data_IF_682215692017
#
_entry.id   IF_682215692017
#
_cell.length_a   1.000
_cell.length_b   1.000
_cell.length_c   1.000
_cell.angle_alpha   90.00
_cell.angle_beta   90.00
_cell.angle_gamma   90.00
#
_symmetry.space_group_name_H-M   'P 1'
#
loop_
_entity.id
_entity.type
_entity.pdbx_description
1 polymer ?
#
# COMPACT_ATOMS: atom_id res chain seq x y z
N UNK A 1 -34.13 111.55 14.83
CA UNK A 1 -34.03 110.96 13.21
C UNK A 1 -33.13 110.00 13.09
N UNK A 2 -32.91 108.34 13.33
CA UNK A 2 -31.34 108.01 13.42
C UNK A 2 -30.52 108.43 12.13
N UNK A 3 -29.49 108.60 12.03
CA UNK A 3 -28.37 107.79 10.95
C UNK A 3 -27.91 106.65 10.93
N UNK A 4 -28.02 106.73 9.62
CA UNK A 4 -27.15 105.19 9.15
C UNK A 4 -26.37 105.21 8.32
N UNK A 5 -25.45 104.41 9.00
CA UNK A 5 -24.07 104.23 7.62
C UNK A 5 -23.73 102.96 8.01
N UNK A 6 -23.37 102.09 6.64
CA UNK A 6 -22.75 100.89 7.10
C UNK A 6 -22.45 100.10 5.19
N UNK A 7 -21.16 99.86 5.76
CA UNK A 7 -19.94 99.32 4.99
C UNK A 7 -20.26 98.12 3.71
N UNK A 8 -19.60 98.37 2.80
CA UNK A 8 -19.35 97.02 1.84
C UNK A 8 -18.51 95.77 2.31
N UNK A 9 -18.35 94.73 1.95
CA UNK A 9 -17.54 93.65 2.44
C UNK A 9 -16.80 93.16 0.73
N UNK A 10 -16.20 93.03 0.68
CA UNK A 10 -15.38 91.83 -0.86
C UNK A 10 -14.84 91.09 -0.51
N UNK A 11 -15.13 89.73 -0.98
CA UNK A 11 -14.83 88.46 -0.59
C UNK A 11 -13.84 88.13 -1.80
N UNK A 12 -12.04 87.62 -2.08
CA UNK A 12 -11.77 87.39 -2.61
C UNK A 12 -11.50 85.19 -2.47
N UNK A 13 -11.39 84.80 -3.67
CA UNK A 13 -11.75 83.53 -3.21
C UNK A 13 -10.68 83.20 -3.88
N UNK A 14 -9.51 81.83 -3.54
CA UNK A 14 -8.41 81.54 -3.85
C UNK A 14 -8.51 80.04 -4.16
N UNK A 15 -8.28 79.35 -5.74
CA UNK A 15 -8.17 78.30 -5.38
C UNK A 15 -6.94 77.71 -5.20
N UNK A 16 -6.77 76.54 -4.31
CA UNK A 16 -5.66 75.60 -4.28
C UNK A 16 -5.75 74.59 -5.76
N UNK A 17 -4.47 73.80 -6.68
CA UNK A 17 -3.90 72.87 -6.94
C UNK A 17 -3.32 72.08 -6.52
N UNK A 18 -4.41 70.92 -6.43
CA UNK A 18 -3.71 69.66 -5.24
C UNK A 18 -3.07 68.97 -6.82
N UNK A 19 -1.46 68.95 -6.31
CA UNK A 19 -0.87 68.02 -7.19
C UNK A 19 -0.69 66.90 -6.42
N UNK A 20 -1.58 65.82 -7.26
CA UNK A 20 -1.67 63.94 -6.92
C UNK A 20 -0.47 63.40 -6.56
N UNK A 21 -0.35 63.12 -5.20
CA UNK A 21 1.10 62.04 -5.53
C UNK A 21 0.78 60.69 -5.31
N UNK A 22 0.93 59.99 -6.54
CA UNK A 22 0.18 58.77 -7.20
C UNK A 22 0.99 57.58 -5.93
N UNK A 23 0.38 57.21 -4.70
CA UNK A 23 0.77 56.27 -3.74
C UNK A 23 0.73 54.92 -4.32
N UNK A 24 1.53 54.15 -4.95
CA UNK A 24 1.93 52.71 -5.72
C UNK A 24 1.56 52.26 -4.52
N UNK A 25 0.61 52.03 -4.15
CA UNK A 25 0.51 50.55 -2.97
C UNK A 25 0.86 49.45 -3.88
N UNK A 26 1.57 48.86 -3.34
CA UNK A 26 2.21 47.60 -3.52
C UNK A 26 1.24 46.70 -2.82
N UNK A 27 -0.39 45.98 -3.02
CA UNK A 27 -0.66 44.84 -2.42
C UNK A 27 0.49 43.65 -2.32
N UNK A 28 0.56 43.48 -1.44
CA UNK A 28 1.63 41.80 -1.62
C UNK A 28 0.37 40.93 -2.17
N UNK A 29 0.35 40.20 -3.40
CA UNK A 29 -0.30 38.94 -3.38
C UNK A 29 -0.43 38.33 -2.29
N UNK A 30 -1.46 37.51 -1.76
CA UNK A 30 -1.67 36.74 -1.07
C UNK A 30 -0.19 35.29 -1.05
N UNK A 31 0.03 35.11 -0.09
CA UNK A 31 1.37 33.88 -0.08
C UNK A 31 0.68 33.15 -0.68
N UNK A 32 0.82 32.78 -1.70
CA UNK A 32 0.48 31.51 -2.19
C UNK A 32 1.93 30.22 -1.53
N UNK A 33 1.10 29.38 -0.76
CA UNK A 33 2.26 28.33 -0.22
C UNK A 33 1.92 26.98 -1.21
N UNK A 34 2.65 26.55 -2.02
CA UNK A 34 2.61 25.22 -2.81
C UNK A 34 2.96 24.14 -1.90
N UNK A 35 2.11 23.44 -1.30
CA UNK A 35 2.69 21.96 -0.38
C UNK A 35 2.60 21.18 -1.61
N UNK A 36 4.25 20.29 -1.50
CA UNK A 36 3.63 19.26 -2.23
C UNK A 36 4.18 18.27 -1.19
N UNK A 37 3.14 17.66 -1.27
CA UNK A 37 3.59 15.87 -0.70
C UNK A 37 4.06 14.75 -1.70
N UNK A 38 4.95 14.24 -1.17
CA UNK A 38 5.87 13.36 -1.90
C UNK A 38 4.77 12.00 -1.81
N UNK A 39 4.69 11.62 -2.91
CA UNK A 39 3.95 9.74 -2.41
C UNK A 39 4.62 9.07 -1.14
N UNK A 40 3.50 8.68 -0.55
CA UNK A 40 4.03 7.92 0.94
C UNK A 40 4.77 6.81 0.25
N UNK A 41 6.03 6.18 0.23
CA UNK A 41 6.43 4.83 -0.14
C UNK A 41 5.37 3.87 -0.15
N UNK A 42 5.37 2.85 -0.98
CA UNK A 42 4.93 1.61 -1.32
C UNK A 42 4.64 0.82 0.24
N UNK A 43 4.13 0.67 0.90
CA UNK A 43 3.47 -0.47 2.05
C UNK A 43 3.08 -1.51 1.32
N UNK A 44 3.55 -2.60 1.02
CA UNK A 44 2.77 -3.63 0.42
C UNK A 44 3.15 -5.32 1.51
N UNK A 45 2.14 -5.93 1.84
CA UNK A 45 2.18 -7.30 2.00
C UNK A 45 1.79 -8.50 0.89
N UNK A 46 2.61 -9.16 0.78
CA UNK A 46 2.79 -10.08 -0.17
C UNK A 46 2.47 -11.92 0.18
N UNK A 47 1.28 -12.19 -0.14
CA UNK A 47 1.19 -13.77 0.62
C UNK A 47 1.44 -14.52 -1.03
N UNK A 48 3.00 -15.30 -0.83
CA UNK A 48 2.72 -16.44 -2.21
C UNK A 48 1.95 -17.80 -1.04
N UNK A 49 1.23 -18.04 -2.22
CA UNK A 49 0.47 -19.51 -1.98
C UNK A 49 1.05 -20.36 -2.81
N UNK A 50 2.00 -21.36 -2.26
CA UNK A 50 2.98 -22.11 -3.28
C UNK A 50 2.30 -23.58 -3.86
N UNK A 51 2.29 -24.30 -4.85
CA UNK A 51 1.93 -25.59 -5.00
C UNK A 51 2.91 -26.56 -4.05
N UNK A 52 3.05 -27.32 -3.15
CA UNK A 52 3.85 -27.88 -2.77
C UNK A 52 3.81 -29.60 -3.01
N UNK A 53 3.15 -29.69 -4.29
CA UNK A 53 3.46 -31.02 -4.85
C UNK A 53 4.41 -31.57 -5.18
N UNK A 54 4.63 -32.72 -6.03
CA UNK A 54 5.71 -32.92 -6.40
C UNK A 54 5.86 -32.78 -7.77
N UNK A 55 5.38 -32.64 -8.52
CA UNK A 55 5.79 -31.60 -9.57
C UNK A 55 6.25 -30.65 -10.03
N UNK A 56 5.66 -29.93 -8.97
CA UNK A 56 6.15 -28.08 -8.96
C UNK A 56 7.26 -28.10 -8.22
N UNK A 57 8.52 -29.53 -7.95
CA UNK A 57 9.04 -29.22 -7.34
C UNK A 57 10.59 -28.48 -8.00
N UNK A 58 10.36 -28.65 -9.28
CA UNK A 58 12.00 -27.72 -10.00
C UNK A 58 11.14 -26.08 -10.39
N UNK A 59 9.62 -25.57 -10.47
CA UNK A 59 9.32 -25.05 -10.51
C UNK A 59 9.76 -23.98 -9.41
N UNK A 60 9.46 -24.47 -8.14
CA UNK A 60 9.63 -24.05 -6.87
C UNK A 60 11.00 -23.42 -6.25
N UNK A 61 12.32 -24.04 -6.86
CA UNK A 61 13.64 -24.26 -7.38
C UNK A 61 13.93 -23.20 -8.07
N UNK A 62 13.42 -22.79 -9.13
CA UNK A 62 13.92 -21.88 -10.06
C UNK A 62 12.63 -20.66 -9.60
N UNK A 63 11.78 -20.27 -8.86
CA UNK A 63 10.85 -19.40 -8.14
C UNK A 63 11.75 -18.87 -7.21
N UNK A 64 12.49 -19.53 -6.29
CA UNK A 64 13.34 -19.26 -5.07
C UNK A 64 14.78 -19.15 -5.79
N UNK A 65 15.47 -19.35 -6.85
CA UNK A 65 16.29 -19.09 -7.60
C UNK A 65 16.61 -17.81 -8.31
N UNK A 66 15.25 -17.22 -9.10
CA UNK A 66 15.24 -15.97 -9.45
C UNK A 66 14.57 -15.09 -8.82
N UNK A 67 14.06 -15.30 -7.67
CA UNK A 67 13.15 -14.02 -6.23
C UNK A 67 14.19 -12.82 -6.05
N UNK A 68 15.43 -13.05 -6.56
CA UNK A 68 16.30 -11.92 -6.56
C UNK A 68 16.27 -10.62 -7.58
N UNK A 69 15.77 -11.08 -8.40
CA UNK A 69 14.99 -9.86 -9.49
C UNK A 69 13.65 -9.88 -9.25
N UNK A 70 13.03 -10.05 -8.59
CA UNK A 70 11.50 -9.66 -7.42
C UNK A 70 11.84 -8.33 -6.56
N UNK A 71 13.11 -9.10 -5.73
CA UNK A 71 13.66 -7.53 -4.79
C UNK A 71 14.39 -6.88 -4.89
N UNK A 72 15.12 -6.86 -6.27
CA UNK A 72 15.57 -5.63 -7.17
C UNK A 72 14.42 -4.52 -7.18
N UNK A 73 13.49 -5.41 -7.85
CA UNK A 73 11.78 -4.08 -8.17
C UNK A 73 11.57 -3.51 -6.66
N UNK A 74 11.66 -4.07 -5.92
CA UNK A 74 10.97 -3.85 -4.65
C UNK A 74 12.13 -2.45 -4.02
N UNK A 75 13.03 -2.73 -3.83
CA UNK A 75 14.26 -1.99 -3.79
C UNK A 75 14.30 -0.94 -4.05
N UNK A 76 14.14 -1.03 -5.62
CA UNK A 76 14.07 0.15 -6.46
C UNK A 76 13.03 1.10 -6.17
N UNK A 77 11.84 0.69 -5.60
CA UNK A 77 10.94 1.91 -5.13
C UNK A 77 11.01 1.99 -3.69
N UNK A 78 12.09 1.54 -3.21
CA UNK A 78 12.28 1.64 -1.72
C UNK A 78 10.70 0.95 -1.41
N UNK A 79 10.34 0.07 -1.78
CA UNK A 79 9.09 -0.53 -0.78
C UNK A 79 8.75 -1.59 0.58
N UNK A 80 8.13 -0.95 1.42
CA UNK A 80 8.17 -1.55 2.71
C UNK A 80 7.25 -2.69 2.44
N UNK A 81 7.75 -3.88 2.99
CA UNK A 81 7.24 -5.20 2.21
C UNK A 81 7.14 -5.90 3.47
N UNK A 82 6.17 -7.04 3.15
CA UNK A 82 5.93 -8.08 3.98
C UNK A 82 5.74 -9.19 3.26
N UNK A 83 6.84 -10.38 3.00
CA UNK A 83 6.42 -10.85 2.13
C UNK A 83 6.18 -12.70 2.73
N UNK A 84 5.63 -13.37 2.73
CA UNK A 84 5.11 -14.33 3.53
C UNK A 84 4.95 -15.97 2.42
N UNK A 85 4.97 -17.04 2.94
CA UNK A 85 4.78 -18.14 1.81
C UNK A 85 3.81 -19.70 2.59
N UNK A 86 2.99 -19.81 2.44
CA UNK A 86 2.08 -20.74 2.66
C UNK A 86 2.34 -21.75 1.26
N UNK A 87 1.57 -23.07 1.69
CA UNK A 87 0.86 -23.50 0.68
C UNK A 87 0.05 -24.15 0.41
N UNK A 88 -0.66 -24.85 -0.86
CA UNK A 88 -1.62 -25.05 -1.29
C UNK A 88 -2.28 -26.13 -0.75
N UNK A 89 -1.91 -27.13 0.32
CA UNK A 89 -2.09 -28.49 0.88
C UNK A 89 -2.70 -27.87 2.52
N UNK A 90 -4.16 -28.07 3.05
CA UNK A 90 -4.83 -27.75 3.57
C UNK A 90 -4.95 -29.18 4.42
N UNK A 91 -5.03 -30.46 4.17
CA UNK A 91 -4.88 -31.46 4.35
C UNK A 91 -4.02 -31.74 5.61
N UNK A 92 -2.80 -31.43 5.38
CA UNK A 92 -1.52 -31.41 6.64
C UNK A 92 -2.08 -29.98 7.68
N UNK A 93 -2.09 -30.27 8.93
CA UNK A 93 -2.52 -29.43 9.97
C UNK A 93 -1.39 -28.40 10.18
N UNK A 94 0.50 -28.57 9.72
CA UNK A 94 0.71 -28.32 9.85
C UNK A 94 1.17 -26.95 8.99
N UNK A 95 0.28 -27.42 7.33
CA UNK A 95 0.48 -26.83 6.23
C UNK A 95 -0.89 -25.30 6.82
N UNK A 96 -2.03 -25.98 6.20
CA UNK A 96 -3.23 -25.31 6.91
C UNK A 96 -2.92 -23.74 6.63
N UNK A 97 -2.71 -23.31 5.42
CA UNK A 97 -2.43 -21.68 5.65
C UNK A 97 -1.44 -21.02 6.69
N UNK A 98 -0.82 -21.64 7.18
CA UNK A 98 0.47 -21.67 8.64
C UNK A 98 1.75 -20.83 7.39
N UNK A 99 2.20 -19.87 7.82
CA UNK A 99 3.77 -19.37 6.93
C UNK A 99 4.79 -20.15 7.37
N UNK A 100 4.96 -20.37 6.58
CA UNK A 100 6.42 -21.21 6.19
C UNK A 100 7.86 -20.34 6.19
N UNK A 101 8.57 -21.16 6.79
CA UNK A 101 10.13 -21.04 7.32
C UNK A 101 10.69 -19.70 8.39
N UNK A 102 11.49 -19.69 8.10
CA UNK A 102 12.34 -18.90 9.22
C UNK A 102 13.01 -17.87 8.60
N UNK A 103 13.08 -16.18 8.54
CA UNK A 103 11.96 -16.15 9.22
C UNK A 103 10.58 -16.34 8.60
N UNK A 104 9.34 -16.06 9.40
CA UNK A 104 7.30 -16.59 8.69
C UNK A 104 7.28 -15.38 7.84
N UNK A 105 7.86 -14.30 8.03
CA UNK A 105 7.84 -12.73 7.05
C UNK A 105 8.33 -12.32 7.65
N UNK A 106 9.10 -11.87 5.83
CA UNK A 106 10.15 -11.54 5.04
C UNK A 106 10.23 -10.02 5.41
N UNK A 107 11.19 -8.75 5.71
CA UNK A 107 11.05 -7.57 5.62
C UNK A 107 12.14 -6.82 4.92
N UNK A 108 12.16 -5.74 5.09
CA UNK A 108 13.68 -4.95 4.82
C UNK A 108 14.15 -5.60 6.16
N UNK A 109 14.14 -5.65 7.20
CA UNK A 109 15.39 -5.75 8.16
C UNK A 109 16.06 -7.08 7.76
N UNK A 110 15.49 -8.20 7.27
CA UNK A 110 15.86 -9.68 6.76
C UNK A 110 17.00 -9.47 6.44
N UNK A 111 18.03 -9.81 6.68
CA UNK A 111 19.43 -9.71 6.47
C UNK A 111 19.73 -10.48 4.52
N UNK A 112 19.15 -11.46 4.13
CA UNK A 112 18.97 -11.84 3.32
C UNK A 112 17.81 -12.33 2.74
N UNK A 113 16.63 -11.31 2.21
CA UNK A 113 15.80 -11.76 2.20
C UNK A 113 15.04 -12.61 0.31
N UNK A 114 16.50 -12.43 -0.40
CA UNK A 114 16.19 -13.70 -1.79
C UNK A 114 16.20 -14.90 -0.81
N UNK A 115 17.52 -15.10 -0.09
CA UNK A 115 18.01 -16.72 0.04
C UNK A 115 17.05 -17.31 1.48
N UNK A 116 16.19 -16.40 2.02
CA UNK A 116 14.77 -16.23 2.73
C UNK A 116 13.61 -16.91 2.24
N UNK A 117 13.32 -16.29 1.39
CA UNK A 117 12.44 -16.52 0.69
C UNK A 117 12.43 -17.82 -0.33
N UNK A 118 13.79 -18.14 -0.87
CA UNK A 118 13.69 -19.50 -1.72
C UNK A 118 14.25 -20.62 -0.75
N UNK A 119 14.28 -20.45 0.85
CA UNK A 119 14.09 -21.62 2.26
C UNK A 119 12.57 -21.88 2.03
N UNK A 120 12.18 -20.52 2.07
CA UNK A 120 10.46 -20.44 2.28
C UNK A 120 9.55 -21.33 1.20
N UNK A 121 10.11 -21.19 -0.04
CA UNK A 121 9.24 -21.98 -1.11
C UNK A 121 9.48 -23.52 -1.25
N UNK A 122 10.92 -24.28 -0.47
CA UNK A 122 11.22 -25.34 -0.56
C UNK A 122 10.87 -26.32 0.46
N UNK A 123 9.65 -26.55 0.22
CA UNK A 123 8.30 -26.74 1.44
C UNK A 123 8.56 -28.41 0.92
N UNK A 124 8.65 -29.34 2.35
CA UNK A 124 8.39 -30.77 2.29
C UNK A 124 6.94 -30.89 1.03
N UNK A 125 7.66 -31.89 0.35
CA UNK A 125 6.79 -32.44 -0.92
C UNK A 125 4.95 -32.96 0.00
N UNK A 126 4.24 -32.50 -0.85
CA UNK A 126 2.76 -32.77 -0.16
C UNK A 126 2.44 -34.32 -0.61
N UNK A 127 1.81 -35.15 -0.04
CA UNK A 127 0.74 -35.98 -0.70
C UNK A 127 -0.77 -35.85 -1.12
N UNK A 128 -1.28 -34.99 -0.62
CA UNK A 128 -2.41 -34.39 -0.79
C UNK A 128 -2.38 -34.24 -2.57
N UNK A 129 -3.49 -34.29 -2.80
CA UNK A 129 -4.31 -34.23 -4.29
C UNK A 129 -5.39 -32.94 -4.61
N UNK A 130 -5.50 -32.53 -3.49
CA UNK A 130 -6.40 -31.33 -3.64
C UNK A 130 -5.50 -30.11 -3.16
N UNK A 131 -5.47 -29.66 -3.96
CA UNK A 131 -4.85 -27.95 -4.01
C UNK A 131 -5.81 -27.11 -3.88
N UNK A 132 -5.75 -26.20 -2.82
CA UNK A 132 -6.61 -25.23 -2.53
C UNK A 132 -6.06 -24.32 -1.93
N UNK A 133 -5.33 -23.62 -3.07
CA UNK A 133 -4.73 -22.09 -3.28
C UNK A 133 -5.94 -21.26 -2.40
N UNK A 134 -7.17 -21.00 -2.84
CA UNK A 134 -7.85 -19.79 -2.30
C UNK A 134 -8.53 -20.53 -1.11
N UNK A 135 -8.38 -21.24 -0.52
CA UNK A 135 -9.19 -21.61 0.74
C UNK A 135 -7.58 -21.79 1.53
N UNK A 136 -6.33 -22.11 1.47
CA UNK A 136 -5.09 -21.95 2.15
C UNK A 136 -4.65 -20.32 2.50
N UNK A 137 -5.08 -19.24 1.33
CA UNK A 137 -5.09 -17.87 1.41
C UNK A 137 -6.04 -17.74 2.28
N UNK A 138 -7.29 -17.82 2.88
CA UNK A 138 -8.55 -17.73 3.22
C UNK A 138 -7.80 -18.46 4.62
N UNK A 139 -7.11 -18.81 5.02
CA UNK A 139 -6.79 -19.89 5.99
C UNK A 139 -5.73 -18.29 6.48
N UNK A 140 -4.69 -18.30 6.14
CA UNK A 140 -3.44 -17.43 6.03
C UNK A 140 -4.08 -16.54 6.67
N UNK A 141 -4.96 -15.57 6.09
CA UNK A 141 -5.58 -14.23 6.23
C UNK A 141 -6.71 -14.15 7.30
N UNK A 142 -7.11 -15.39 8.01
CA UNK A 142 -7.66 -15.55 8.87
C UNK A 142 -7.21 -14.80 10.54
N UNK A 143 -8.29 -14.42 11.24
CA UNK A 143 -8.36 -13.69 12.61
C UNK A 143 -6.97 -15.10 13.57
N UNK A 144 -7.61 -15.99 13.28
CA UNK A 144 -6.88 -16.77 14.35
C UNK A 144 -5.27 -17.61 14.13
N UNK A 145 -4.92 -17.18 12.28
CA UNK A 145 -3.71 -17.62 11.85
C UNK A 145 -3.27 -16.10 12.11
N UNK A 146 -3.60 -15.05 12.59
CA UNK A 146 -2.66 -13.18 12.05
C UNK A 146 -2.58 -13.63 13.56
N UNK A 147 -3.38 -13.79 14.50
CA UNK A 147 -2.74 -13.83 16.31
C UNK A 147 -1.72 -14.89 16.45
N UNK A 148 -2.09 -16.00 15.81
CA UNK A 148 -0.72 -17.11 15.84
C UNK A 148 0.37 -16.93 15.59
N UNK A 149 -0.09 -17.89 14.59
CA UNK A 149 1.43 -18.89 13.35
C UNK A 149 1.96 -17.35 12.49
N UNK A 150 0.85 -16.82 12.09
CA UNK A 150 1.01 -15.95 10.81
C UNK A 150 0.92 -14.35 11.69
N UNK A 151 1.28 -14.37 13.05
CA UNK A 151 1.61 -12.89 13.63
C UNK A 151 2.76 -12.11 12.54
N UNK A 152 2.25 -10.91 12.85
CA UNK A 152 2.71 -9.91 12.10
C UNK A 152 2.85 -9.82 10.64
N UNK A 153 1.96 -10.58 10.02
CA UNK A 153 1.83 -10.56 8.69
C UNK A 153 0.98 -9.33 7.75
N UNK A 154 -0.19 -9.61 8.10
CA UNK A 154 -0.70 -8.50 7.86
C UNK A 154 -0.64 -7.00 8.35
N UNK A 155 -0.57 -6.39 7.53
CA UNK A 155 -0.58 -4.80 8.22
C UNK A 155 -2.00 -3.82 7.85
N UNK A 156 -2.71 -3.10 8.21
CA UNK A 156 -3.83 -2.40 7.87
C UNK A 156 -3.80 -1.28 6.70
N UNK A 157 -2.77 -0.55 6.71
CA UNK A 157 -2.17 0.35 5.51
C UNK A 157 -1.49 -0.45 4.34
N UNK A 158 -0.88 -1.64 4.52
CA UNK A 158 -0.61 -1.95 3.45
C UNK A 158 -1.24 -2.34 2.32
N UNK A 159 -0.44 -2.33 0.98
CA UNK A 159 -1.73 -3.01 0.03
C UNK A 159 -1.82 -4.67 -0.21
N UNK A 160 -2.83 -5.67 -0.11
CA UNK A 160 -2.29 -7.15 -0.17
C UNK A 160 -2.48 -7.55 -1.64
N UNK A 161 -1.05 -8.22 -1.40
CA UNK A 161 -0.87 -8.71 -2.82
C UNK A 161 -1.38 -10.54 -2.81
N UNK A 162 -1.81 -10.95 -3.31
CA UNK A 162 -1.91 -12.92 -2.92
C UNK A 162 -1.37 -13.44 -4.38
N UNK A 163 -0.58 -14.42 -4.36
CA UNK A 163 -0.17 -14.96 -5.94
C UNK A 163 -0.19 -16.32 -5.64
N UNK A 164 -1.05 -16.65 -6.41
CA UNK A 164 -0.87 -17.80 -5.85
C UNK A 164 -0.71 -19.23 -7.71
N UNK A 165 0.85 -19.95 -7.20
CA UNK A 165 1.05 -20.47 -8.30
C UNK A 165 1.17 -22.10 -8.15
N UNK A 166 0.52 -22.73 -8.92
CA UNK A 166 0.28 -23.91 -8.85
C UNK A 166 0.11 -25.12 -10.72
N UNK A 167 0.32 -25.96 -11.02
CA UNK A 167 0.26 -26.65 -12.12
C UNK A 167 -1.07 -27.52 -11.94
N UNK A 168 -1.70 -27.24 -10.93
CA UNK A 168 -3.78 -28.35 -10.97
C UNK A 168 -4.34 -26.95 -10.90
N UNK A 169 -5.55 -27.58 -11.13
CA UNK A 169 -6.98 -26.86 -10.97
C UNK A 169 -7.01 -26.78 -9.06
N UNK A 170 -7.87 -25.48 -8.75
CA UNK A 170 -7.87 -25.53 -7.63
C UNK A 170 -9.49 -25.84 -7.01
N UNK A 171 -8.99 -26.90 -6.00
CA UNK A 171 -9.39 -27.50 -5.91
C UNK A 171 -10.79 -26.90 -4.21
N UNK A 172 -10.54 -25.49 -3.99
CA UNK A 172 -11.09 -24.64 -2.70
C UNK A 172 -13.31 -24.73 -3.00
N UNK A 173 -13.36 -24.62 -2.20
CA UNK A 173 -14.66 -25.08 -1.93
C UNK A 173 -15.60 -23.30 -2.49
N UNK A 174 -16.34 -23.78 -3.23
CA UNK A 174 -17.10 -22.76 -3.70
C UNK A 174 -16.77 -21.92 -5.10
N UNK A 175 -17.35 -20.61 -5.70
CA UNK A 175 -16.91 -19.96 -6.41
C UNK A 175 -15.63 -18.78 -6.30
N UNK A 176 -14.90 -18.67 -7.43
CA UNK A 176 -14.05 -17.82 -6.83
C UNK A 176 -14.14 -16.57 -6.54
N UNK A 177 -15.57 -15.87 -7.07
CA UNK A 177 -15.76 -14.96 -6.58
C UNK A 177 -16.50 -14.95 -5.10
N UNK A 178 -16.73 -15.81 -4.38
CA UNK A 178 -16.80 -15.55 -2.89
C UNK A 178 -14.92 -15.30 -2.07
N UNK A 179 -14.38 -15.92 -2.49
CA UNK A 179 -12.93 -15.26 -2.32
C UNK A 179 -12.46 -13.67 -2.43
N UNK A 180 -12.60 -13.54 -4.21
CA UNK A 180 -13.00 -12.11 -4.46
C UNK A 180 -13.45 -10.80 -3.30
N UNK A 181 -14.50 -11.05 -2.93
CA UNK A 181 -15.44 -10.50 -1.58
C UNK A 181 -14.73 -10.55 -0.65
N UNK A 182 -14.41 -12.24 -0.18
CA UNK A 182 -13.64 -11.75 0.87
C UNK A 182 -12.73 -11.24 1.38
N UNK A 183 -12.03 -11.07 -0.11
CA UNK A 183 -10.70 -10.11 0.50
C UNK A 183 -11.00 -8.58 0.22
N UNK A 184 -12.29 -8.38 -0.46
CA UNK A 184 -12.97 -7.24 -0.82
C UNK A 184 -12.74 -6.79 0.72
N UNK A 185 -14.05 -7.77 0.91
CA UNK A 185 -14.21 -7.39 2.56
C UNK A 185 -13.25 -7.12 3.85
N UNK A 186 -12.38 -7.85 3.54
CA UNK A 186 -10.69 -7.72 4.43
C UNK A 186 -10.05 -6.31 4.42
N UNK A 187 -9.70 -6.08 3.24
CA UNK A 187 -8.44 -4.72 2.70
C UNK A 187 -9.07 -3.67 1.76
N UNK A 188 -10.98 -3.48 1.82
CA UNK A 188 -11.62 -2.92 0.73
C UNK A 188 -11.38 -3.23 -0.63
N UNK A 189 -11.62 -2.45 -1.53
CA UNK A 189 -11.32 -2.84 -3.06
C UNK A 189 -10.02 -2.82 -3.17
N UNK A 190 -9.46 -3.27 -4.04
CA UNK A 190 -7.97 -3.49 -5.01
C UNK A 190 -7.63 -2.08 -5.92
N UNK A 191 -6.43 -1.83 -5.93
CA UNK A 191 -6.16 -0.80 -7.16
C UNK A 191 -6.45 -1.60 -8.42
N UNK A 192 -7.67 -1.62 -8.95
CA UNK A 192 -8.01 -2.08 -10.05
C UNK A 192 -8.10 -1.19 -11.12
N UNK A 193 -7.06 -0.55 -11.66
CA UNK A 193 -6.73 0.42 -12.59
C UNK A 193 -6.61 0.07 -13.64
#
# INVERSE_FOLDING_TARGET
MRVDVGYVFVAVWVSLIAVGCEDVRFTPSKLQVDVFEQAPLPVVDILWVVDNSGTMREERQQLGAKFQSFMTELEAVDADYHIGVVSTDTDDPSHSGKLKGSPPVITKQTADPAAAFAANVDLPETESRNEKGLWAMRLALSEELLQGPNAGFLREEASLYVIVLSDEDDHSLGPTGYYARWLEHLKGRGEEN
#
